data_IF_637948469704
#
_entry.id   IF_637948469704
#
_cell.length_a   1.000
_cell.length_b   1.000
_cell.length_c   1.000
_cell.angle_alpha   90.00
_cell.angle_beta   90.00
_cell.angle_gamma   90.00
#
_symmetry.space_group_name_H-M   'P 1'
#
loop_
_entity.id
_entity.type
_entity.pdbx_description
1 polymer ?
#
# COMPACT_ATOMS: atom_id res chain seq x y z
N UNK A 1 6.39 14.06 7.56
CA UNK A 1 5.09 13.18 7.48
C UNK A 1 4.83 11.84 7.22
N UNK A 2 4.67 10.62 7.91
CA UNK A 2 4.44 9.35 7.42
C UNK A 2 3.02 9.46 7.26
N UNK A 3 2.93 8.99 5.43
CA UNK A 3 1.79 8.84 4.88
C UNK A 3 1.60 7.15 5.46
N UNK A 4 0.76 6.65 6.31
CA UNK A 4 0.48 5.67 6.43
C UNK A 4 -0.07 4.97 5.82
N UNK A 5 -1.71 5.77 5.78
CA UNK A 5 -2.33 5.90 4.74
C UNK A 5 -2.48 5.01 3.18
N UNK A 6 -0.84 6.29 2.35
CA UNK A 6 -0.58 5.78 1.36
C UNK A 6 0.24 4.60 1.55
N UNK A 7 1.27 4.16 2.46
CA UNK A 7 1.63 2.94 2.29
C UNK A 7 1.05 1.90 2.36
N UNK A 8 -0.11 1.97 3.09
CA UNK A 8 -0.96 1.01 3.66
C UNK A 8 -1.88 -0.02 2.24
N UNK A 9 -2.00 1.38 1.46
CA UNK A 9 -2.93 0.82 0.21
C UNK A 9 -1.79 0.62 -1.33
N UNK A 10 -0.61 1.06 -0.95
CA UNK A 10 0.27 0.61 -2.05
C UNK A 10 1.34 -1.12 -1.22
N UNK A 11 0.60 -1.06 0.10
CA UNK A 11 0.95 -2.59 0.61
C UNK A 11 -0.05 -3.27 0.14
N UNK A 12 -1.30 -2.74 -0.50
CA UNK A 12 -2.65 -3.82 -0.50
C UNK A 12 -2.46 -4.09 -2.13
N UNK A 13 -2.00 -2.92 -2.83
CA UNK A 13 -2.57 -3.41 -3.91
C UNK A 13 -1.45 -4.20 -4.27
N UNK A 14 -0.07 -4.01 -3.72
CA UNK A 14 1.00 -4.90 -4.64
C UNK A 14 1.05 -6.24 -3.92
N UNK A 15 0.18 -6.90 -3.01
CA UNK A 15 -0.18 -8.06 -2.82
C UNK A 15 -1.50 -8.77 -3.49
N UNK A 16 -2.47 -8.06 -3.09
CA UNK A 16 -3.46 -8.09 -4.40
C UNK A 16 -2.72 -8.57 -6.12
N UNK A 17 -1.95 -7.79 -6.78
CA UNK A 17 -1.42 -7.68 -7.70
C UNK A 17 -0.10 -7.80 -7.72
N UNK A 18 0.96 -8.61 -7.88
CA UNK A 18 2.43 -8.56 -7.07
C UNK A 18 2.96 -8.19 -8.81
N UNK A 19 2.02 -8.55 -10.10
CA UNK A 19 3.44 -8.15 -10.76
C UNK A 19 2.52 -7.16 -11.44
N UNK A 20 2.03 -5.98 -10.51
CA UNK A 20 1.86 -4.70 -11.30
C UNK A 20 2.93 -3.69 -11.46
N UNK A 21 3.03 -2.85 -12.71
CA UNK A 21 4.11 -1.86 -13.21
C UNK A 21 3.46 -0.91 -11.81
N UNK A 22 5.02 -0.01 -12.13
CA UNK A 22 4.34 1.03 -11.46
C UNK A 22 3.65 2.00 -12.19
N UNK A 23 3.17 1.94 -13.20
CA UNK A 23 2.06 2.89 -14.10
C UNK A 23 0.71 2.21 -13.45
N UNK A 24 0.60 1.29 -13.62
CA UNK A 24 -0.43 0.40 -12.88
C UNK A 24 -0.97 0.75 -11.41
N UNK A 25 -0.17 0.68 -10.50
CA UNK A 25 -0.20 1.22 -9.46
C UNK A 25 -0.66 2.59 -8.89
N UNK A 26 0.13 3.39 -10.16
CA UNK A 26 -0.14 4.59 -9.78
C UNK A 26 -1.43 5.03 -10.64
N UNK A 27 -1.94 4.46 -11.45
CA UNK A 27 -3.46 4.57 -12.24
C UNK A 27 -4.38 3.71 -10.95
N UNK A 28 -3.67 2.65 -10.20
CA UNK A 28 -5.43 2.53 -9.72
C UNK A 28 -5.45 3.25 -8.07
N UNK A 29 -4.15 3.09 -7.66
CA UNK A 29 -4.41 4.26 -6.49
C UNK A 29 -4.52 5.89 -6.73
N UNK A 30 -4.71 6.04 -7.57
CA UNK A 30 -5.43 7.77 -8.23
C UNK A 30 -4.01 8.64 -7.81
N UNK A 31 -2.53 7.78 -7.39
CA UNK A 31 -1.28 8.68 -7.54
C UNK A 31 -0.53 9.14 -8.51
N UNK A 32 0.08 10.56 -8.28
CA UNK A 32 1.20 10.85 -9.28
C UNK A 32 2.49 9.89 -9.68
N UNK A 33 2.96 9.44 -10.41
CA UNK A 33 4.29 8.66 -10.57
C UNK A 33 5.31 9.12 -9.68
N UNK A 34 5.59 10.46 -9.23
CA UNK A 34 6.30 10.90 -8.53
C UNK A 34 6.14 10.58 -7.45
N UNK A 35 4.63 10.63 -6.43
CA UNK A 35 3.85 10.69 -5.25
C UNK A 35 4.63 9.06 -4.92
N UNK A 36 3.95 8.35 -6.12
CA UNK A 36 3.99 6.73 -5.72
C UNK A 36 5.63 6.07 -5.76
N UNK A 37 6.78 7.05 -6.33
CA UNK A 37 8.01 6.84 -6.71
C UNK A 37 8.78 7.04 -5.09
N UNK A 38 8.00 8.28 -4.67
CA UNK A 38 8.69 8.37 -3.42
C UNK A 38 8.31 7.54 -2.33
N UNK A 39 6.59 7.13 -2.47
CA UNK A 39 6.50 6.00 -1.18
C UNK A 39 7.25 4.89 -1.50
N UNK A 40 7.44 4.14 -2.93
CA UNK A 40 7.66 3.10 -3.09
C UNK A 40 9.36 3.42 -2.20
N UNK A 41 9.98 3.95 -3.21
CA UNK A 41 11.78 4.16 -2.10
C UNK A 41 11.31 3.86 -0.81
N UNK A 42 10.17 4.89 0.22
CA UNK A 42 10.89 4.81 1.20
C UNK A 42 10.32 3.32 1.67
N UNK A 43 9.18 2.53 1.56
CA UNK A 43 8.45 1.01 1.35
C UNK A 43 10.07 0.29 1.17
N UNK A 44 11.03 0.46 0.36
CA UNK A 44 11.89 -0.31 0.02
C UNK A 44 13.04 -0.40 1.04
N UNK A 45 13.28 1.30 1.43
CA UNK A 45 14.44 0.83 2.39
C UNK A 45 14.00 0.63 3.65
N UNK A 46 12.46 0.58 4.02
CA UNK A 46 12.32 -0.21 4.92
C UNK A 46 12.28 -1.74 5.37
N UNK A 47 12.40 -2.51 3.64
CA UNK A 47 12.45 -3.91 3.71
C UNK A 47 11.44 -4.15 3.39
N UNK A 48 9.93 -3.34 3.07
CA UNK A 48 8.81 -4.44 2.87
C UNK A 48 8.33 -4.16 1.99
N UNK A 49 8.69 -4.00 0.80
CA UNK A 49 9.29 -4.30 -1.00
C UNK A 49 10.16 -4.68 -0.78
N UNK A 50 10.66 -5.39 -2.29
CA UNK A 50 11.38 -5.53 -3.27
C UNK A 50 11.19 -5.72 -4.57
N UNK A 51 11.52 -5.40 -5.12
CA UNK A 51 12.08 -5.20 -6.95
C UNK A 51 12.04 -6.36 -7.24
N UNK A 52 10.71 -7.07 -8.34
CA UNK A 52 11.45 -8.60 -8.95
C UNK A 52 11.87 -8.18 -10.33
N UNK A 53 12.42 -8.33 -10.67
CA UNK A 53 12.84 -8.65 -12.41
C UNK A 53 12.85 -9.21 -12.92
N UNK A 54 12.45 -8.90 -14.55
CA UNK A 54 11.86 -10.09 -15.05
C UNK A 54 13.30 -9.70 -16.15
N UNK A 55 14.27 -10.99 -15.72
CA UNK A 55 15.69 -10.74 -16.77
C UNK A 55 15.11 -11.18 -18.43
N UNK A 56 14.39 -11.31 -18.52
CA UNK A 56 13.90 -11.66 -20.29
C UNK A 56 12.75 -10.18 -20.70
N UNK A 57 13.17 -9.56 -19.98
CA UNK A 57 12.30 -7.92 -20.42
C UNK A 57 13.04 -7.23 -20.88
N UNK A 58 13.94 -6.59 -21.94
CA UNK A 58 14.86 -6.03 -21.80
C UNK A 58 14.50 -4.12 -22.09
N UNK A 59 13.14 -4.35 -21.48
CA UNK A 59 12.15 -2.98 -21.10
C UNK A 59 12.86 -2.31 -19.49
N UNK A 60 13.85 -2.16 -19.34
CA UNK A 60 14.00 -1.58 -17.84
C UNK A 60 13.17 -0.83 -16.93
N UNK A 61 11.54 -0.23 -17.82
CA UNK A 61 10.58 -0.03 -17.23
C UNK A 61 9.38 -0.72 -16.39
N UNK A 62 9.57 -2.03 -16.63
CA UNK A 62 8.64 -3.15 -16.36
C UNK A 62 9.03 -3.59 -15.06
N UNK A 63 9.68 -2.91 -14.17
CA UNK A 63 10.13 -3.54 -12.38
C UNK A 63 8.61 -4.01 -12.06
N UNK A 64 8.32 -4.76 -11.64
CA UNK A 64 7.46 -5.55 -10.42
C UNK A 64 7.83 -5.58 -9.07
N UNK A 65 7.13 -5.11 -8.60
CA UNK A 65 7.11 -5.03 -6.84
C UNK A 65 6.89 -6.10 -6.10
N UNK A 66 7.06 -6.64 -5.19
CA UNK A 66 6.38 -7.91 -3.93
C UNK A 66 6.91 -7.27 -2.91
N UNK A 67 6.07 -7.82 -2.23
CA UNK A 67 5.76 -7.83 -0.88
C UNK A 67 7.08 -9.09 -0.09
N UNK A 68 7.87 -8.56 0.58
CA UNK A 68 8.94 -9.28 1.44
C UNK A 68 7.71 -9.37 2.88
N UNK A 69 8.40 -11.04 3.44
CA UNK A 69 8.10 -11.28 4.75
C UNK A 69 7.49 -10.25 6.08
N UNK A 70 8.87 -9.35 5.96
CA UNK A 70 8.60 -7.86 7.08
C UNK A 70 7.42 -7.12 6.37
N UNK A 71 7.19 -6.99 5.49
CA UNK A 71 6.26 -6.64 4.41
C UNK A 71 4.48 -7.10 4.20
N UNK A 72 4.35 -8.05 4.77
CA UNK A 72 3.28 -8.90 4.82
C UNK A 72 3.06 -8.54 6.10
N UNK A 73 4.13 -8.55 7.43
CA UNK A 73 3.72 -8.60 8.74
C UNK A 73 3.18 -7.01 8.98
N UNK A 74 3.69 -5.84 8.43
CA UNK A 74 3.91 -4.29 8.51
C UNK A 74 2.30 -4.01 7.62
N UNK A 75 2.21 -5.20 6.66
CA UNK A 75 0.76 -4.57 6.17
C UNK A 75 -0.38 -5.15 6.95
N UNK A 76 -0.15 -6.34 7.35
CA UNK A 76 -1.07 -6.99 8.51
C UNK A 76 -1.38 -5.75 9.38
N UNK A 77 -0.16 -5.75 9.88
CA UNK A 77 -0.72 -4.68 11.25
C UNK A 77 -1.06 -3.32 10.91
N UNK A 78 -0.84 -2.78 9.81
CA UNK A 78 -1.67 -1.40 9.51
C UNK A 78 -2.91 -1.97 9.03
N UNK A 79 -3.89 -3.36 8.76
CA UNK A 79 -5.02 -3.79 8.87
C UNK A 79 -5.25 -3.39 9.58
N UNK A 80 -4.92 -3.97 10.90
CA UNK A 80 -5.95 -4.19 12.45
C UNK A 80 -6.07 -2.56 12.65
N UNK A 81 -5.12 -1.85 12.40
CA UNK A 81 -5.26 -0.17 12.93
C UNK A 81 -6.24 0.36 12.48
N UNK A 82 -6.43 0.37 10.96
CA UNK A 82 -6.96 0.46 10.12
C UNK A 82 -8.56 0.29 10.05
N UNK A 83 -9.14 -1.07 10.39
CA UNK A 83 -10.36 -1.77 11.02
C UNK A 83 -10.35 -0.79 12.27
N UNK A 84 -9.38 -0.96 13.39
CA UNK A 84 -10.15 0.02 14.67
C UNK A 84 -10.52 1.21 14.76
N UNK A 85 -9.88 2.22 14.08
CA UNK A 85 -10.48 3.10 13.58
C UNK A 85 -11.66 3.53 12.85
N UNK A 86 -12.42 2.57 11.80
CA UNK A 86 -13.02 2.26 11.32
C UNK A 86 -14.36 1.82 12.46
N UNK A 87 -14.01 1.11 13.17
CA UNK A 87 -14.82 0.38 13.88
C UNK A 87 -15.21 1.47 14.88
N UNK A 88 -14.19 2.32 15.60
CA UNK A 88 -14.44 3.38 16.23
C UNK A 88 -15.48 4.71 15.95
N UNK A 89 -15.24 5.10 14.64
CA UNK A 89 -16.66 5.90 13.35
C UNK A 89 -17.74 5.25 13.80
N UNK A 90 -17.58 4.22 13.44
CA UNK A 90 -18.87 3.14 13.06
C UNK A 90 -20.01 3.94 14.42
N UNK A 91 -19.20 3.13 15.53
CA UNK A 91 -19.40 3.30 17.34
C UNK A 91 -20.18 4.55 17.30
N UNK A 92 -19.44 5.40 17.21
CA UNK A 92 -19.84 7.27 17.15
C UNK A 92 -20.64 7.43 16.67
N UNK A 93 -20.73 7.26 15.25
CA UNK A 93 -22.19 7.26 14.51
C UNK A 93 -23.04 7.13 14.87
N UNK A 94 -23.26 5.40 15.19
CA UNK A 94 -24.28 4.59 15.84
C UNK A 94 -24.76 5.78 17.05
N UNK A 95 -24.02 6.00 18.13
CA UNK A 95 -24.24 6.37 18.84
C UNK A 95 -25.07 7.87 19.02
N UNK A 96 -24.90 8.46 17.81
CA UNK A 96 -25.04 9.49 17.33
C UNK A 96 -27.00 9.56 17.31
N UNK A 97 -26.65 8.57 16.03
CA UNK A 97 -28.82 8.17 15.83
C UNK A 97 -28.97 7.56 17.05
N UNK A 98 -28.52 7.00 18.10
CA UNK A 98 -29.58 6.98 19.54
C UNK A 98 -29.85 8.01 20.10
N UNK A 99 -29.20 9.21 20.01
CA UNK A 99 -29.52 10.42 20.54
C UNK A 99 -30.65 11.38 20.33
N UNK A 100 -31.04 10.74 19.13
CA UNK A 100 -32.54 11.52 18.77
C UNK A 100 -34.15 10.76 19.25
#
# INVERSE_FOLDING_TARGET
>A
MKNTQDHFEILRKIQKKPNSSQRELAKELDFSLGKLNYCLKALQLQGFIKIKNFSKNPNKLNYFYILTPKGITEKTKLTVNFMRRKMQEYDELKKELKKR
#
